data_IF_740607588150
#
_entry.id   IF_740607588150
#
_cell.length_a   1.000
_cell.length_b   1.000
_cell.length_c   1.000
_cell.angle_alpha   90.00
_cell.angle_beta   90.00
_cell.angle_gamma   90.00
#
_symmetry.space_group_name_H-M   'P 1'
#
loop_
_entity.id
_entity.type
_entity.pdbx_description
1 polymer ?
#
# COMPACT_ATOMS: atom_id res chain seq x y z
N UNK A 1 24.46 14.28 -2.30
CA UNK A 1 23.62 14.45 -1.36
C UNK A 1 22.38 14.58 -2.39
N UNK A 2 21.15 14.10 -2.26
CA UNK A 2 19.84 14.20 -3.10
C UNK A 2 18.60 14.89 -2.08
N UNK A 3 17.77 15.45 -2.78
CA UNK A 3 16.33 15.67 -2.46
C UNK A 3 15.55 14.81 -3.27
N UNK A 4 14.22 15.15 -2.30
CA UNK A 4 12.88 14.45 -3.26
C UNK A 4 12.53 15.49 -3.54
N UNK A 5 11.90 16.09 -4.55
CA UNK A 5 10.97 17.07 -5.05
C UNK A 5 9.42 16.99 -4.63
N UNK A 6 9.20 17.79 -4.33
CA UNK A 6 7.75 18.41 -3.82
C UNK A 6 6.52 16.97 -4.44
N UNK A 7 6.87 17.36 -6.07
CA UNK A 7 6.28 16.88 -7.02
C UNK A 7 6.26 15.10 -6.95
N UNK A 8 7.58 14.64 -6.17
CA UNK A 8 7.45 13.20 -6.55
C UNK A 8 6.80 12.73 -5.31
N UNK A 9 7.04 13.59 -4.50
CA UNK A 9 5.74 12.88 -3.04
C UNK A 9 4.44 13.04 -3.75
N UNK A 10 3.54 13.78 -4.46
CA UNK A 10 2.67 14.59 -4.50
C UNK A 10 2.24 13.05 -5.72
N UNK A 11 3.06 13.30 -6.23
CA UNK A 11 3.04 11.50 -7.11
C UNK A 11 2.80 10.47 -6.20
N UNK A 12 3.78 10.11 -5.46
CA UNK A 12 3.56 9.36 -4.24
C UNK A 12 2.37 9.00 -3.74
N UNK A 13 2.16 9.73 -3.32
CA UNK A 13 1.24 10.26 -2.12
C UNK A 13 -0.68 9.55 -3.00
N UNK A 14 -0.19 10.14 -4.47
CA UNK A 14 -1.53 9.42 -5.33
C UNK A 14 -1.18 8.46 -5.48
N UNK A 15 -0.25 7.49 -5.30
CA UNK A 15 -0.24 6.02 -6.19
C UNK A 15 -0.15 4.77 -5.04
N UNK A 16 0.26 5.22 -3.79
CA UNK A 16 0.27 4.38 -2.47
C UNK A 16 -0.81 4.69 -1.65
N UNK A 17 -0.99 2.88 -1.16
CA UNK A 17 -1.80 2.59 0.44
C UNK A 17 -3.37 2.80 -0.09
N UNK A 18 -4.19 2.64 -1.45
CA UNK A 18 -5.26 2.79 -1.78
C UNK A 18 -6.02 1.76 -0.81
N UNK A 19 -5.73 0.57 -0.66
CA UNK A 19 -6.89 -0.23 0.09
C UNK A 19 -6.25 -0.06 1.46
N UNK A 20 -5.53 0.22 2.05
CA UNK A 20 -5.08 0.72 3.42
C UNK A 20 -6.47 1.73 4.28
N UNK A 21 -6.52 2.70 3.08
CA UNK A 21 -6.68 4.22 3.92
C UNK A 21 -8.56 3.61 3.24
N UNK A 22 -8.76 3.04 2.00
CA UNK A 22 -10.26 2.60 1.78
C UNK A 22 -10.47 1.67 3.04
N UNK A 23 -9.92 0.56 3.60
CA UNK A 23 -10.51 -0.30 4.57
C UNK A 23 -10.96 0.57 5.53
N UNK A 24 -9.94 1.73 6.58
CA UNK A 24 -9.72 2.45 7.00
C UNK A 24 -11.30 3.30 7.32
N UNK A 25 -11.48 3.63 6.31
CA UNK A 25 -13.04 4.75 5.46
C UNK A 25 -14.17 3.76 5.72
N UNK A 26 -13.83 2.84 5.36
CA UNK A 26 -15.28 2.03 5.12
C UNK A 26 -15.24 1.27 6.55
N UNK A 27 -14.42 0.71 6.99
CA UNK A 27 -14.33 0.05 8.57
C UNK A 27 -14.80 1.56 9.37
N UNK A 28 -14.30 2.59 9.67
CA UNK A 28 -14.59 4.04 10.39
C UNK A 28 -16.07 4.14 9.99
N UNK A 29 -16.52 3.92 8.74
CA UNK A 29 -18.27 4.25 8.54
C UNK A 29 -19.01 3.50 8.93
N UNK A 30 -18.61 2.02 8.78
CA UNK A 30 -19.09 1.28 9.94
C UNK A 30 -19.73 0.98 11.25
N UNK A 31 -18.25 1.50 11.56
CA UNK A 31 -18.12 1.68 12.83
C UNK A 31 -19.45 2.90 13.34
N UNK A 32 -19.26 3.94 12.80
CA UNK A 32 -19.61 4.67 13.18
C UNK A 32 -21.59 4.98 12.87
N UNK A 33 -21.78 4.15 11.76
CA UNK A 33 -23.60 3.55 11.93
C UNK A 33 -23.63 2.53 13.12
N UNK A 34 -22.83 2.03 13.23
CA UNK A 34 -23.25 1.18 14.74
C UNK A 34 -23.43 1.47 15.72
N UNK A 35 -22.92 2.91 15.96
CA UNK A 35 -22.45 4.23 17.60
C UNK A 35 -23.59 4.97 17.41
N UNK A 36 -23.99 4.93 15.77
CA UNK A 36 -25.19 5.89 15.65
C UNK A 36 -26.56 4.79 16.57
N UNK A 37 -26.58 3.92 15.85
CA UNK A 37 -27.61 2.64 16.26
C UNK A 37 -27.89 2.79 17.93
N UNK A 38 -26.74 2.65 18.09
CA UNK A 38 -26.41 1.81 19.45
C UNK A 38 -27.19 3.09 20.30
N UNK A 39 -27.08 4.40 20.17
CA UNK A 39 -27.43 5.72 20.68
C UNK A 39 -28.91 6.27 20.21
N UNK A 40 -29.55 5.37 19.62
CA UNK A 40 -30.83 5.52 19.37
C UNK A 40 -30.79 7.11 18.19
N UNK A 41 -30.12 7.20 17.83
CA UNK A 41 -30.21 8.77 16.62
C UNK A 41 -30.66 8.02 15.43
N UNK A 42 -31.93 8.20 15.66
CA UNK A 42 -32.75 8.16 14.08
C UNK A 42 -32.25 8.12 12.66
N UNK A 43 -30.68 8.77 12.58
CA UNK A 43 -29.90 9.12 11.56
C UNK A 43 -29.79 7.66 10.52
N UNK A 44 -29.26 6.73 11.13
CA UNK A 44 -29.98 5.64 10.05
C UNK A 44 -31.26 5.22 9.25
N UNK A 45 -32.14 5.35 10.31
CA UNK A 45 -33.49 5.68 9.46
C UNK A 45 -33.72 6.24 8.62
N UNK A 46 -33.27 7.34 8.87
CA UNK A 46 -33.66 8.88 7.71
C UNK A 46 -32.54 8.57 6.71
N UNK A 47 -31.49 8.03 6.53
CA UNK A 47 -31.09 7.57 5.44
C UNK A 47 -31.85 6.49 4.82
N UNK A 48 -32.03 5.44 5.46
CA UNK A 48 -32.76 4.45 4.92
C UNK A 48 -34.09 4.84 3.67
N UNK A 49 -34.35 5.74 4.21
CA UNK A 49 -36.06 6.19 3.85
C UNK A 49 -35.58 7.59 3.03
N UNK A 50 -34.71 8.40 3.35
CA UNK A 50 -34.21 9.14 1.93
C UNK A 50 -33.62 7.59 0.96
N UNK A 51 -32.91 6.83 0.97
CA UNK A 51 -32.49 6.25 0.13
C UNK A 51 -33.61 5.24 -0.52
N UNK A 52 -35.22 4.86 0.13
CA UNK A 52 -35.74 4.43 -0.57
C UNK A 52 -37.06 5.70 -1.75
N UNK A 53 -36.48 6.42 -0.94
CA UNK A 53 -37.23 7.51 -1.84
C UNK A 53 -36.99 8.31 -2.92
N UNK A 54 -35.60 8.01 -3.15
CA UNK A 54 -34.40 8.44 -4.29
C UNK A 54 -34.30 7.30 -4.87
N UNK A 55 -35.00 7.88 -6.55
CA UNK A 55 -35.24 7.16 -7.94
C UNK A 55 -33.44 7.18 -8.16
N UNK A 56 -33.18 5.65 -7.57
CA UNK A 56 -31.40 5.79 -7.71
C UNK A 56 -30.93 5.89 -9.33
N UNK A 57 -30.94 7.49 -9.02
CA UNK A 57 -30.10 7.44 -10.98
C UNK A 57 -28.66 7.11 -10.52
N UNK A 58 -28.09 6.29 -11.57
CA UNK A 58 -27.13 5.95 -11.61
C UNK A 58 -25.76 7.18 -11.67
N UNK A 59 -25.98 8.09 -11.81
CA UNK A 59 -25.43 9.45 -11.57
C UNK A 59 -25.33 10.02 -10.47
N UNK A 60 -25.61 9.68 -9.39
CA UNK A 60 -25.82 9.92 -7.80
C UNK A 60 -24.69 8.92 -7.03
N UNK A 61 -25.14 7.44 -7.52
CA UNK A 61 -23.67 6.55 -7.05
C UNK A 61 -22.89 6.58 -7.48
N UNK A 62 -22.54 7.27 -9.14
CA UNK A 62 -21.16 7.42 -9.77
C UNK A 62 -20.99 8.11 -8.80
N UNK A 63 -21.52 9.57 -8.91
CA UNK A 63 -21.08 10.40 -7.56
C UNK A 63 -20.30 10.01 -6.11
N UNK A 64 -21.23 9.27 -5.79
CA UNK A 64 -20.37 9.07 -4.34
C UNK A 64 -19.31 8.37 -4.43
N UNK A 65 -19.33 7.28 -5.25
CA UNK A 65 -18.32 6.73 -5.74
C UNK A 65 -16.91 7.37 -5.72
N UNK A 66 -17.25 8.44 -6.61
CA UNK A 66 -15.90 9.14 -7.19
C UNK A 66 -15.62 9.77 -5.50
N UNK A 67 -16.79 10.33 -4.83
CA UNK A 67 -16.52 11.34 -3.64
C UNK A 67 -15.86 10.55 -3.13
N UNK A 68 -16.07 9.21 -2.38
CA UNK A 68 -15.55 8.24 -1.56
C UNK A 68 -13.51 8.02 -2.05
N UNK A 69 -13.76 8.01 -3.32
CA UNK A 69 -12.34 7.68 -4.08
C UNK A 69 -11.31 8.90 -4.10
N UNK A 70 -11.92 10.28 -4.04
CA UNK A 70 -11.25 11.67 -3.83
C UNK A 70 -11.01 12.04 -2.82
N UNK A 71 -11.86 11.24 -1.65
CA UNK A 71 -11.55 11.67 -0.52
C UNK A 71 -9.87 10.77 0.18
N UNK A 72 -10.56 8.97 -0.37
CA UNK A 72 -9.19 8.21 -0.47
C UNK A 72 -8.10 8.85 -1.15
N UNK A 73 -7.85 9.50 -2.26
CA UNK A 73 -6.68 9.77 -2.48
C UNK A 73 -5.79 11.52 -1.70
N UNK A 74 -6.73 12.22 -1.34
CA UNK A 74 -6.90 13.09 -0.76
C UNK A 74 -5.87 13.36 0.73
N UNK A 75 -6.47 12.58 0.95
CA UNK A 75 -6.48 11.67 2.10
C UNK A 75 -4.72 11.04 2.74
N UNK A 76 -4.28 10.18 1.56
CA UNK A 76 -3.04 9.40 1.18
C UNK A 76 -2.42 10.75 0.55
N UNK A 77 -1.97 11.42 0.10
CA UNK A 77 -1.30 13.23 -0.62
C UNK A 77 -1.52 13.37 0.27
N UNK A 78 -2.15 13.73 1.74
CA UNK A 78 -1.63 15.07 2.82
C UNK A 78 -1.04 14.01 3.47
N UNK A 79 -1.03 13.10 3.91
CA UNK A 79 -0.27 11.94 4.58
C UNK A 79 0.90 12.08 4.17
N UNK A 80 1.47 11.90 3.27
CA UNK A 80 2.29 11.44 2.12
C UNK A 80 3.14 12.88 2.44
N UNK A 81 2.38 13.95 2.19
CA UNK A 81 3.43 14.84 2.05
C UNK A 81 3.67 15.70 3.46
N UNK A 82 2.95 15.26 4.05
CA UNK A 82 2.96 15.95 5.76
C UNK A 82 4.09 14.92 6.08
N UNK A 83 4.60 13.87 6.29
CA UNK A 83 5.36 13.02 6.53
C UNK A 83 6.73 12.52 5.85
N UNK A 84 6.48 12.81 4.87
CA UNK A 84 8.05 13.23 4.03
C UNK A 84 8.57 14.52 3.35
N UNK A 85 7.80 15.43 4.14
CA UNK A 85 8.25 16.69 3.37
C UNK A 85 9.82 17.25 3.77
N UNK A 86 10.12 18.12 2.82
CA UNK A 86 11.47 18.43 3.05
C UNK A 86 12.54 17.39 2.71
N UNK A 87 12.47 16.10 2.31
CA UNK A 87 13.10 14.72 2.26
C UNK A 87 14.33 15.49 1.59
N UNK A 88 15.59 15.27 2.77
CA UNK A 88 17.14 15.25 2.19
C UNK A 88 18.00 13.87 2.74
N UNK A 89 18.67 13.43 1.95
CA UNK A 89 19.75 13.11 2.27
C UNK A 89 20.98 13.39 1.85
N UNK A 90 22.03 13.78 3.03
CA UNK A 90 23.15 14.30 2.81
C UNK A 90 24.30 13.02 3.12
N UNK A 91 25.30 13.18 2.81
CA UNK A 91 26.30 12.70 2.88
C UNK A 91 27.42 12.98 3.96
N UNK A 92 27.51 12.50 4.73
CA UNK A 92 28.55 12.45 5.95
C UNK A 92 28.99 11.29 5.92
N UNK A 93 30.47 11.60 5.92
CA UNK A 93 32.01 11.10 5.85
C UNK A 93 31.31 9.14 5.35
N UNK A 94 31.32 8.58 6.19
CA UNK A 94 31.00 7.22 6.13
C UNK A 94 29.06 6.86 6.06
N UNK A 95 28.73 7.57 6.45
CA UNK A 95 26.96 7.76 6.46
C UNK A 95 26.23 8.47 5.53
N UNK A 96 25.47 7.96 5.52
CA UNK A 96 23.96 8.84 5.08
C UNK A 96 22.85 9.46 6.08
N UNK A 97 23.38 10.93 6.33
CA UNK A 97 21.77 11.08 7.14
C UNK A 97 20.86 11.74 6.34
N UNK A 98 19.27 10.75 7.12
CA UNK A 98 18.48 11.68 6.05
C UNK A 98 17.60 11.94 7.34
N UNK A 99 16.99 13.31 6.64
CA UNK A 99 16.01 14.35 7.55
C UNK A 99 14.90 14.31 6.70
N UNK A 100 13.58 14.14 7.26
CA UNK A 100 12.00 14.30 7.01
C UNK A 100 11.16 14.94 7.38
N UNK A 101 10.60 15.10 7.41
CA UNK A 101 8.69 15.86 8.07
C UNK A 101 8.70 16.85 8.21
N UNK A 102 7.17 17.53 8.56
CA UNK A 102 6.73 18.95 8.19
C UNK A 102 6.89 19.06 9.82
N UNK A 103 5.59 18.04 10.29
CA UNK A 103 5.27 18.43 12.20
C UNK A 103 6.65 18.42 12.55
N UNK A 104 6.71 16.55 12.55
CA UNK A 104 7.50 16.19 13.57
C UNK A 104 8.86 15.94 12.83
N UNK A 105 10.49 16.33 12.60
CA UNK A 105 11.28 16.07 12.00
C UNK A 105 11.90 14.87 12.79
N UNK A 106 12.49 13.93 11.26
CA UNK A 106 12.98 12.89 11.98
C UNK A 106 14.48 12.79 11.18
N UNK A 107 15.19 12.63 11.73
CA UNK A 107 16.99 12.48 11.48
C UNK A 107 17.21 10.89 11.56
N UNK A 108 17.43 10.01 10.49
CA UNK A 108 17.91 8.98 10.81
C UNK A 108 19.00 8.68 10.03
N UNK A 109 20.01 8.38 10.78
CA UNK A 109 21.65 7.93 10.19
C UNK A 109 21.37 6.19 9.45
N UNK A 110 21.65 6.46 8.20
CA UNK A 110 21.85 5.53 7.67
C UNK A 110 23.59 4.71 7.47
N UNK A 111 23.84 3.84 7.97
CA UNK A 111 25.89 3.41 8.08
C UNK A 111 25.49 1.96 6.95
N UNK A 112 25.80 2.30 5.86
CA UNK A 112 26.11 1.21 4.94
C UNK A 112 26.69 -0.54 5.84
N UNK A 113 27.58 -0.60 6.63
CA UNK A 113 27.75 -1.76 7.34
C UNK A 113 26.75 -2.33 8.47
N UNK A 114 25.77 -1.62 8.46
CA UNK A 114 24.56 -1.84 9.45
C UNK A 114 22.81 -2.54 8.29
N UNK A 115 23.33 -1.84 7.00
CA UNK A 115 22.33 -2.67 6.27
C UNK A 115 22.05 -3.96 5.94
N UNK A 116 21.23 -4.77 6.30
CA UNK A 116 20.58 -5.94 6.26
C UNK A 116 19.62 -6.13 5.42
N UNK A 117 19.16 -5.38 4.55
CA UNK A 117 17.93 -5.36 3.36
C UNK A 117 18.20 -4.32 2.90
N UNK A 118 17.87 -4.67 1.25
CA UNK A 118 17.49 -3.38 0.52
C UNK A 118 16.26 -3.66 -0.24
N UNK A 119 15.19 -3.07 0.25
CA UNK A 119 14.16 -3.60 -0.59
C UNK A 119 13.34 -2.22 -1.35
N UNK A 120 13.01 -2.94 -2.81
CA UNK A 120 12.45 -1.68 -3.64
C UNK A 120 11.05 -1.98 -4.41
N UNK A 121 10.02 -1.34 -4.46
CA UNK A 121 8.91 -1.94 -4.31
C UNK A 121 8.43 -0.90 -5.19
N UNK A 122 7.65 -1.48 -6.54
CA UNK A 122 6.79 -0.52 -7.39
C UNK A 122 5.27 -0.71 -7.56
N UNK A 123 4.51 -0.48 -7.70
CA UNK A 123 2.89 -0.82 -8.26
C UNK A 123 2.82 -0.18 -9.41
N UNK A 124 2.00 -0.56 -10.23
CA UNK A 124 1.67 -0.14 -11.65
C UNK A 124 1.86 1.10 -12.07
N UNK A 125 1.06 2.13 -11.18
CA UNK A 125 0.82 3.65 -11.09
C UNK A 125 2.19 4.17 -10.95
N UNK A 126 3.39 3.61 -10.43
CA UNK A 126 4.71 3.85 -9.46
C UNK A 126 5.02 4.28 -11.21
N UNK A 127 4.95 2.82 -11.40
CA UNK A 127 5.84 2.34 -12.97
C UNK A 127 5.23 2.90 -14.21
N UNK A 128 4.15 3.85 -14.01
CA UNK A 128 3.61 4.54 -15.34
C UNK A 128 4.37 6.16 -14.98
N UNK A 129 4.54 6.33 -13.61
CA UNK A 129 5.21 7.61 -13.09
C UNK A 129 6.68 7.38 -13.22
N UNK A 130 7.33 6.41 -13.31
CA UNK A 130 8.65 6.46 -13.23
C UNK A 130 9.38 6.55 -11.88
N UNK A 131 8.21 6.21 -10.66
CA UNK A 131 9.19 6.29 -9.16
C UNK A 131 9.30 5.04 -8.86
N UNK A 132 9.89 4.88 -7.58
CA UNK A 132 9.72 3.67 -6.90
C UNK A 132 9.88 4.22 -5.70
N UNK A 133 8.96 3.48 -4.23
CA UNK A 133 9.77 3.50 -2.96
C UNK A 133 10.62 2.52 -2.87
N UNK A 134 11.67 2.68 -1.82
CA UNK A 134 13.09 2.19 -1.16
C UNK A 134 12.64 1.57 0.14
N UNK A 135 12.68 0.39 0.83
CA UNK A 135 13.04 0.49 2.45
C UNK A 135 14.19 -0.11 2.62
N UNK A 136 14.75 0.68 3.35
CA UNK A 136 16.14 0.27 3.84
C UNK A 136 15.98 -0.44 5.42
N UNK A 137 16.58 -1.58 5.60
CA UNK A 137 16.11 -2.18 6.76
C UNK A 137 17.69 -2.23 7.32
N UNK A 138 18.29 -1.74 8.52
CA UNK A 138 19.40 -1.76 9.47
C UNK A 138 19.02 -2.69 10.44
N UNK A 139 20.00 -3.24 10.96
CA UNK A 139 20.11 -3.92 12.64
C UNK A 139 20.34 -2.70 13.47
N UNK A 140 19.89 -2.80 14.31
CA UNK A 140 19.56 -1.81 15.38
C UNK A 140 20.64 -2.32 16.46
N UNK A 141 21.54 -1.47 16.98
CA UNK A 141 22.38 -1.79 17.86
C UNK A 141 21.62 -1.83 19.35
N UNK A 142 20.54 -0.67 19.61
CA UNK A 142 20.20 -0.92 20.85
C UNK A 142 18.78 -1.46 21.28
N UNK A 143 18.66 -2.11 22.28
CA UNK A 143 17.76 -2.85 23.06
C UNK A 143 17.19 -1.64 23.39
N UNK A 144 16.50 -1.03 23.31
CA UNK A 144 15.43 0.54 23.08
C UNK A 144 14.16 -0.36 23.48
N UNK A 145 13.37 -0.11 24.84
CA UNK A 145 12.02 -1.05 25.04
C UNK A 145 10.95 -0.43 24.10
N UNK A 146 10.96 0.33 23.06
CA UNK A 146 9.86 1.40 22.87
C UNK A 146 9.73 0.80 21.00
N UNK A 147 8.92 0.25 20.57
CA UNK A 147 8.87 -0.50 19.63
C UNK A 147 8.75 0.08 18.29
N UNK A 148 9.35 1.65 18.30
CA UNK A 148 9.72 2.16 17.30
C UNK A 148 11.18 2.48 16.70
N UNK A 149 11.56 1.36 17.12
CA UNK A 149 13.27 1.59 16.88
C UNK A 149 13.85 0.70 16.41
N UNK A 150 13.42 0.18 15.17
CA UNK A 150 13.75 -0.71 14.01
C UNK A 150 14.26 0.84 12.87
N UNK A 151 15.10 0.37 13.23
CA UNK A 151 15.90 1.55 11.96
C UNK A 151 15.61 1.29 10.63
N UNK A 152 14.09 1.39 10.55
CA UNK A 152 13.86 1.10 8.86
C UNK A 152 13.40 2.53 8.31
N UNK A 153 14.71 2.96 7.32
CA UNK A 153 14.59 3.95 6.34
C UNK A 153 13.37 3.78 5.66
N UNK A 154 12.52 4.10 4.92
CA UNK A 154 11.67 4.58 4.11
C UNK A 154 12.33 5.67 3.00
N UNK A 155 12.32 5.58 1.59
CA UNK A 155 12.55 6.94 0.61
C UNK A 155 11.38 6.35 -0.23
N UNK A 156 10.57 7.37 -0.12
CA UNK A 156 9.16 7.24 -1.41
C UNK A 156 9.67 8.14 -2.48
N UNK A 157 8.72 7.24 -3.10
CA UNK A 157 9.29 8.27 -4.53
C UNK A 157 10.09 8.20 -5.22
N UNK A 158 11.16 7.32 -5.13
CA UNK A 158 13.00 7.36 -5.52
C UNK A 158 12.60 7.59 -7.31
N UNK A 159 13.38 8.05 -8.17
CA UNK A 159 13.33 7.82 -9.56
C UNK A 159 14.75 7.07 -9.59
N UNK A 160 15.08 6.29 -10.80
CA UNK A 160 15.96 5.21 -11.19
C UNK A 160 17.35 5.35 -10.49
N UNK A 161 17.55 6.70 -10.70
CA UNK A 161 18.92 7.23 -10.82
C UNK A 161 19.33 7.22 -9.57
N UNK A 162 17.90 7.94 -8.52
CA UNK A 162 18.52 7.83 -7.23
C UNK A 162 18.12 6.50 -6.53
N UNK A 163 17.76 5.41 -6.78
CA UNK A 163 17.99 4.49 -6.67
C UNK A 163 19.43 3.98 -7.03
N UNK A 164 19.88 3.59 -8.13
CA UNK A 164 21.26 3.79 -8.12
C UNK A 164 22.33 4.51 -7.05
N UNK A 165 22.33 5.90 -7.28
CA UNK A 165 22.99 6.21 -6.14
C UNK A 165 23.22 5.72 -4.73
N UNK A 166 21.93 5.34 -3.96
CA UNK A 166 21.68 4.80 -2.93
C UNK A 166 22.31 3.22 -3.24
N UNK A 167 22.00 2.45 -4.14
CA UNK A 167 22.69 1.34 -4.18
C UNK A 167 24.00 1.14 -4.46
N UNK A 168 24.88 2.34 -4.81
CA UNK A 168 26.61 2.39 -5.03
C UNK A 168 26.92 3.07 -3.54
N UNK A 169 26.11 3.81 -2.77
CA UNK A 169 26.34 4.24 -1.78
C UNK A 169 26.50 3.04 -0.54
N UNK A 170 25.48 2.09 -0.71
CA UNK A 170 25.21 0.81 0.19
C UNK A 170 26.27 -0.28 -0.27
N UNK A 171 26.43 -0.65 -1.00
CA UNK A 171 26.94 -1.98 -1.17
C UNK A 171 28.44 -1.38 -2.25
N UNK A 172 28.49 -0.31 -2.85
CA UNK A 172 30.04 -0.16 -3.50
C UNK A 172 29.53 0.00 -5.06
N UNK A 173 30.65 0.05 -5.96
CA UNK A 173 30.34 0.28 -7.43
C UNK A 173 30.29 -1.58 -8.29
N UNK A 174 31.47 -1.70 -7.00
CA UNK A 174 31.44 -3.30 -7.10
C UNK A 174 30.66 -4.50 -6.56
N UNK A 175 29.62 -4.56 -7.13
CA UNK A 175 28.35 -5.66 -6.99
C UNK A 175 29.00 -6.82 -7.46
N UNK A 176 29.60 -7.84 -7.01
CA UNK A 176 29.62 -9.18 -7.59
C UNK A 176 28.11 -10.01 -8.63
N UNK A 177 28.73 -10.97 -8.41
CA UNK A 177 27.35 -11.82 -9.62
C UNK A 177 26.27 -11.54 -8.82
N UNK A 178 25.23 -11.27 -9.00
CA UNK A 178 23.68 -11.46 -8.56
C UNK A 178 23.30 -12.36 -8.82
N UNK A 179 22.66 -12.91 -7.16
CA UNK A 179 21.91 -14.34 -7.26
C UNK A 179 20.49 -14.03 -7.38
N UNK A 180 19.67 -14.27 -8.49
CA UNK A 180 18.36 -13.94 -8.58
C UNK A 180 17.92 -15.44 -8.08
N UNK A 181 17.26 -14.80 -6.91
CA UNK A 181 16.21 -15.66 -6.54
C UNK A 181 14.47 -15.90 -6.77
N UNK A 182 13.97 -16.46 -7.34
CA UNK A 182 12.77 -16.59 -7.93
C UNK A 182 11.77 -17.21 -7.17
N UNK A 183 10.16 -16.59 -6.23
CA UNK A 183 9.83 -17.49 -5.74
C UNK A 183 9.06 -19.04 -6.25
N UNK A 184 9.42 -19.74 -4.89
CA UNK A 184 8.31 -21.02 -5.26
C UNK A 184 6.81 -21.11 -5.86
N UNK A 185 6.66 -22.32 -6.75
CA UNK A 185 5.52 -22.47 -7.09
C UNK A 185 4.69 -22.54 -6.07
N UNK A 186 5.19 -23.30 -4.26
CA UNK A 186 4.46 -23.40 -3.69
C UNK A 186 4.26 -22.15 -2.96
N UNK A 187 4.65 -21.01 -3.17
CA UNK A 187 3.84 -19.46 -2.93
C UNK A 187 3.21 -19.39 -3.32
N UNK A 188 2.79 -19.23 -4.67
CA UNK A 188 1.92 -18.80 -5.53
C UNK A 188 0.66 -19.99 -5.47
N UNK A 189 0.67 -21.05 -4.77
CA UNK A 189 -0.55 -22.33 -4.93
C UNK A 189 -1.05 -21.71 -3.41
N UNK A 190 -0.13 -21.34 -2.40
CA UNK A 190 -0.80 -21.07 -0.86
C UNK A 190 -1.84 -19.72 -1.14
N UNK A 191 -0.86 -18.99 -2.26
CA UNK A 191 -1.58 -17.65 -2.23
C UNK A 191 -2.96 -17.43 -3.01
N UNK A 192 -2.97 -18.41 -4.25
CA UNK A 192 -4.28 -19.00 -4.45
C UNK A 192 -5.41 -19.83 -3.37
N UNK A 193 -4.54 -20.86 -2.91
CA UNK A 193 -5.63 -21.22 -2.18
C UNK A 193 -7.07 -20.35 -1.54
N UNK A 194 -5.43 -19.33 -0.56
CA UNK A 194 -6.24 -18.38 0.88
C UNK A 194 -6.75 -17.16 -0.07
N UNK A 195 -6.28 -16.81 -1.27
CA UNK A 195 -7.00 -15.27 -1.68
C UNK A 195 -7.84 -15.80 -2.53
N UNK A 196 -7.37 -16.84 -3.62
CA UNK A 196 -8.57 -16.61 -4.47
C UNK A 196 -9.94 -17.89 -4.51
N UNK A 197 -9.16 -19.04 -5.08
CA UNK A 197 -10.40 -20.74 -4.23
C UNK A 197 -11.12 -20.19 -3.10
N UNK A 198 -10.71 -20.23 -1.80
CA UNK A 198 -11.40 -20.02 -0.69
C UNK A 198 -12.52 -19.04 -0.35
N UNK A 199 -12.11 -17.87 -0.59
CA UNK A 199 -13.21 -17.01 -0.92
C UNK A 199 -14.20 -17.15 -1.81
N UNK A 200 -13.68 -17.47 -3.10
CA UNK A 200 -14.64 -17.68 -4.38
C UNK A 200 -15.50 -18.80 -4.05
N UNK A 201 -15.43 -19.70 -3.35
CA UNK A 201 -15.74 -20.91 -2.58
C UNK A 201 -16.81 -20.58 -1.93
N UNK A 202 -16.23 -19.82 -0.77
CA UNK A 202 -17.57 -19.11 0.29
C UNK A 202 -18.18 -18.29 -0.53
N UNK A 203 -18.48 -17.24 -1.27
CA UNK A 203 -19.47 -16.37 -1.91
C UNK A 203 -20.06 -17.54 -2.78
N UNK A 204 -19.55 -18.73 -3.58
CA UNK A 204 -20.34 -19.61 -4.43
C UNK A 204 -21.75 -20.25 -3.26
N UNK A 205 -20.49 -20.65 -1.79
CA UNK A 205 -21.78 -21.43 -0.83
C UNK A 205 -22.64 -20.66 -0.32
N UNK A 206 -22.85 -18.78 -0.07
CA UNK A 206 -23.73 -17.84 0.31
C UNK A 206 -24.66 -17.90 -0.79
N UNK A 207 -24.43 -18.27 -2.64
CA UNK A 207 -25.10 -18.24 -3.73
C UNK A 207 -26.55 -19.15 -3.66
N UNK A 208 -25.86 -20.40 -3.06
CA UNK A 208 -26.39 -21.66 -3.04
C UNK A 208 -27.39 -21.29 -1.72
N UNK A 209 -27.29 -21.20 -0.83
CA UNK A 209 -27.77 -21.65 0.90
C UNK A 209 -28.47 -20.33 1.35
N UNK A 210 -28.13 -19.07 0.61
CA UNK A 210 -29.20 -17.64 1.13
C UNK A 210 -29.60 -17.02 -0.18
N UNK A 211 -31.07 -17.08 -0.26
CA UNK A 211 -32.06 -16.69 -1.15
C UNK A 211 -31.82 -14.91 -1.66
N UNK A 212 -31.43 -14.41 -0.57
CA UNK A 212 -30.90 -12.92 -1.38
C UNK A 212 -29.92 -13.15 -2.06
N UNK A 213 -28.84 -13.88 -2.20
CA UNK A 213 -27.85 -13.99 -3.37
C UNK A 213 -28.11 -14.67 -4.41
N UNK A 214 -29.31 -15.29 -4.43
CA UNK A 214 -29.82 -16.60 -5.92
C UNK A 214 -29.88 -15.70 -7.46
N UNK A 215 -29.38 -14.57 -7.14
CA UNK A 215 -29.51 -13.39 -8.62
C UNK A 215 -28.57 -13.75 -9.80
N UNK A 216 -28.71 -13.85 -11.14
CA UNK A 216 -27.89 -14.14 -11.82
C UNK A 216 -26.96 -13.43 -11.76
N UNK A 217 -27.12 -11.84 -11.52
CA UNK A 217 -25.61 -10.97 -11.37
C UNK A 217 -24.84 -11.64 -10.40
N UNK A 218 -25.40 -12.30 -9.62
CA UNK A 218 -24.37 -13.05 -8.25
C UNK A 218 -23.20 -13.98 -8.64
N UNK A 219 -23.43 -14.78 -9.84
CA UNK A 219 -22.77 -15.64 -10.01
C UNK A 219 -21.97 -14.77 -10.92
N UNK A 220 -21.92 -13.88 -12.07
CA UNK A 220 -21.21 -13.18 -12.58
C UNK A 220 -19.97 -12.31 -11.89
N UNK A 221 -20.31 -11.90 -10.92
CA UNK A 221 -19.99 -11.14 -9.47
C UNK A 221 -18.75 -12.43 -8.96
N UNK A 222 -19.20 -13.59 -8.68
CA UNK A 222 -18.42 -14.54 -8.16
C UNK A 222 -17.34 -15.07 -9.01
N UNK A 223 -17.56 -15.22 -10.07
CA UNK A 223 -16.52 -15.43 -11.43
C UNK A 223 -15.83 -14.49 -11.34
N UNK A 224 -16.18 -13.00 -12.02
CA UNK A 224 -15.21 -12.17 -12.08
C UNK A 224 -14.16 -11.96 -10.56
N UNK A 225 -14.53 -11.72 -9.63
CA UNK A 225 -13.96 -12.02 -8.24
C UNK A 225 -13.02 -12.58 -8.48
N UNK A 226 -12.65 -14.28 -8.68
CA UNK A 226 -12.36 -15.36 -8.76
C UNK A 226 -11.35 -15.04 -10.22
N UNK A 227 -11.34 -14.73 -10.97
CA UNK A 227 -10.49 -14.00 -11.95
C UNK A 227 -9.46 -13.07 -12.16
N UNK A 228 -10.06 -12.31 -11.52
CA UNK A 228 -9.28 -10.67 -11.00
C UNK A 228 -8.10 -11.14 -9.71
N UNK A 229 -8.31 -11.97 -8.45
CA UNK A 229 -7.86 -12.76 -7.90
C UNK A 229 -7.00 -13.57 -8.01
N UNK A 230 -7.52 -14.57 -9.00
CA UNK A 230 -6.40 -15.37 -9.57
C UNK A 230 -5.29 -14.43 -10.80
N UNK A 231 -5.71 -13.92 -11.27
CA UNK A 231 -4.88 -12.64 -12.25
C UNK A 231 -3.71 -11.85 -10.94
N UNK A 232 -4.29 -11.43 -10.08
CA UNK A 232 -3.65 -10.53 -9.02
C UNK A 232 -2.64 -11.75 -8.44
N UNK A 233 -2.86 -12.64 -8.43
CA UNK A 233 -1.93 -13.88 -7.16
C UNK A 233 -1.10 -14.48 -8.16
N UNK A 234 -1.47 -14.82 -9.70
CA UNK A 234 -0.06 -14.79 -10.88
C UNK A 234 0.73 -13.63 -10.72
N UNK A 235 0.01 -12.53 -11.34
CA UNK A 235 0.98 -10.99 -11.10
C UNK A 235 1.96 -10.84 -9.87
N UNK A 236 1.89 -11.39 -8.84
CA UNK A 236 2.17 -11.19 -7.83
C UNK A 236 3.55 -11.97 -7.40
N UNK A 237 2.74 -13.34 -7.71
CA UNK A 237 4.26 -14.28 -8.10
C UNK A 237 5.17 -13.85 -9.30
N UNK A 238 4.83 -13.77 -10.39
CA UNK A 238 5.96 -13.08 -11.43
C UNK A 238 6.58 -12.31 -10.79
N UNK A 239 6.27 -11.01 -10.57
CA UNK A 239 6.86 -10.11 -10.35
C UNK A 239 7.52 -9.88 -9.10
N UNK A 240 7.79 -11.16 -8.06
CA UNK A 240 8.69 -10.83 -7.23
C UNK A 240 10.01 -11.62 -7.41
N UNK A 241 10.74 -11.34 -7.27
CA UNK A 241 12.14 -11.68 -6.89
C UNK A 241 13.25 -10.79 -5.72
N UNK A 242 14.06 -12.02 -5.16
CA UNK A 242 15.23 -11.37 -4.40
C UNK A 242 16.57 -11.36 -4.92
N UNK A 243 17.48 -10.53 -4.97
CA UNK A 243 18.47 -10.31 -5.13
C UNK A 243 19.30 -10.24 -3.91
N UNK A 244 20.50 -11.57 -3.99
CA UNK A 244 21.37 -11.62 -2.63
C UNK A 244 22.81 -11.69 -3.79
N UNK A 245 22.92 -10.38 -3.21
CA UNK A 245 24.75 -10.55 -3.27
C UNK A 245 25.92 -11.09 -2.06
N UNK A 246 26.72 -11.87 -2.78
CA UNK A 246 28.00 -11.92 -2.36
C UNK A 246 29.00 -10.87 -1.78
#
# INVERSE_FOLDING_TARGET
SFEIALKTLIKTGLTTRYFETLSLIIGGLFLGLQLLDDYELSFASDLTDIAKEADYSYGLIACLVLGVIAIVLLTNLITTVIKFYKYKATRSSKNLEIKYGLIKTKSVLLSPQKVQQFKTTQNWFQKLLNILDIKINQASSEVSSTKDVRSNVKVPGCTLAQKQVLFDFIYGKAVGEEITLKPNLRKFIINFIFFSLLPSTGLLLMHLNIDFFKSHYWRLLVLSFFIVTLYAAWRFYKNNALFISK
#
